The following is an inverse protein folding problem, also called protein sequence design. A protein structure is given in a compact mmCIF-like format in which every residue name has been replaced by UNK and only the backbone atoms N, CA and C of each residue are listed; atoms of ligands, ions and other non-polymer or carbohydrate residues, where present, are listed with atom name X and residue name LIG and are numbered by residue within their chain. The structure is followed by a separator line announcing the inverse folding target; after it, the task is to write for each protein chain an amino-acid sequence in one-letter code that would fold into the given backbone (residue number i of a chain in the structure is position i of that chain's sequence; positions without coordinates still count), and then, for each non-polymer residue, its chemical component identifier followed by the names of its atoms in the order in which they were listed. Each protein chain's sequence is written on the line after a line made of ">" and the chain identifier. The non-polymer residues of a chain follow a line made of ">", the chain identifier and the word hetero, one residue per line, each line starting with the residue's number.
data_IF_623128202138
#
_entry.id   IF_623128202138
#
_cell.length_a   1.000
_cell.length_b   1.000
_cell.length_c   1.000
_cell.angle_alpha   90.00
_cell.angle_beta   90.00
_cell.angle_gamma   90.00
#
_symmetry.space_group_name_H-M   'P 1'
#
loop_
_entity.id
_entity.type
_entity.pdbx_description
1 polymer ?
#
# COMPACT_ATOMS: atom_id res chain seq x y z
N UNK A 1 -10.55 11.43 -11.24
CA UNK A 1 -9.50 10.81 -10.13
C UNK A 1 -9.71 9.29 -10.46
N UNK A 2 -9.12 8.65 -11.49
CA UNK A 2 -9.42 6.86 -11.36
C UNK A 2 -9.20 6.43 -10.50
N UNK A 3 -7.81 6.66 -9.90
CA UNK A 3 -7.66 5.68 -8.83
C UNK A 3 -7.72 6.27 -7.09
N UNK A 4 -8.97 7.10 -7.32
CA UNK A 4 -9.70 7.27 -5.80
C UNK A 4 -10.93 5.67 -5.78
N UNK A 5 -11.26 5.31 -7.01
CA UNK A 5 -12.27 4.26 -7.41
C UNK A 5 -11.54 2.80 -7.17
N UNK A 6 -10.12 3.01 -7.12
CA UNK A 6 -9.35 1.33 -7.16
C UNK A 6 -9.11 1.02 -5.38
N UNK A 7 -8.43 0.01 -5.40
CA UNK A 7 -8.36 -0.12 -3.90
C UNK A 7 -6.63 -0.04 -4.10
N UNK A 8 -6.31 1.13 -2.79
CA UNK A 8 -5.50 1.65 -2.15
C UNK A 8 -3.83 0.46 -2.53
N UNK A 9 -3.72 0.00 -1.73
CA UNK A 9 -2.94 -1.39 -1.68
C UNK A 9 -1.91 -1.98 -3.22
N UNK A 10 -3.69 -2.14 -4.05
CA UNK A 10 -2.92 -2.77 -5.53
C UNK A 10 -3.21 -2.42 -6.54
N UNK A 11 -4.09 -1.22 -5.96
CA UNK A 11 -4.63 -0.06 -7.72
C UNK A 11 -5.66 -1.24 -8.25
N UNK A 12 -6.19 -2.04 -8.12
CA UNK A 12 -6.88 -2.88 -8.39
C UNK A 12 -8.28 -3.01 -8.32
N UNK A 13 -9.22 -3.23 -9.16
CA UNK A 13 -10.55 -2.78 -9.07
C UNK A 13 -11.43 -4.19 -8.95
N UNK A 14 -11.17 -5.08 -9.54
CA UNK A 14 -11.90 -6.31 -8.90
C UNK A 14 -11.37 -7.78 -8.77
N UNK A 15 -11.13 -8.24 -7.53
CA UNK A 15 -10.59 -9.75 -7.32
C UNK A 15 -11.18 -10.60 -6.28
N UNK A 16 -10.89 -11.52 -6.37
CA UNK A 16 -11.71 -12.93 -5.77
C UNK A 16 -10.89 -13.48 -4.49
N UNK A 17 -10.54 -13.58 -4.51
CA UNK A 17 -9.26 -13.73 -3.68
C UNK A 17 -7.82 -13.17 -3.62
N UNK A 18 -7.73 -13.28 -2.73
CA UNK A 18 -5.78 -12.34 -2.04
C UNK A 18 -5.60 -13.00 -0.94
N UNK A 19 -4.30 -13.76 -1.43
CA UNK A 19 -3.24 -14.46 -0.51
C UNK A 19 -2.06 -13.52 -0.24
N UNK A 20 -1.80 -13.50 1.16
CA UNK A 20 -0.10 -12.99 1.40
C UNK A 20 0.66 -14.59 1.25
N UNK A 21 1.66 -13.84 0.00
CA UNK A 21 2.61 -15.12 0.66
C UNK A 21 3.91 -14.43 0.72
N UNK A 22 4.32 -14.02 1.13
CA UNK A 22 5.50 -13.44 2.01
C UNK A 22 5.39 -11.56 2.94
N UNK A 23 5.68 -11.67 4.19
CA UNK A 23 5.44 -10.44 4.90
C UNK A 23 7.33 -10.41 5.21
N UNK A 24 8.19 -9.41 4.75
CA UNK A 24 9.61 -8.62 5.50
C UNK A 24 8.82 -7.87 5.52
N UNK A 25 9.33 -7.46 7.49
CA UNK A 25 10.07 -6.74 8.21
C UNK A 25 11.01 -6.10 8.41
N UNK A 26 11.38 -4.94 7.71
CA UNK A 26 12.77 -4.35 7.77
C UNK A 26 13.03 -3.11 8.70
N UNK A 27 13.25 -3.11 10.05
CA UNK A 27 13.05 -1.75 11.07
C UNK A 27 14.52 -0.49 9.96
N UNK A 28 13.71 0.78 9.95
CA UNK A 28 14.28 1.51 9.89
C UNK A 28 15.63 2.00 10.83
N UNK A 29 15.45 2.00 12.23
CA UNK A 29 16.52 2.00 13.38
C UNK A 29 16.76 0.89 14.30
N UNK A 30 17.84 1.20 15.07
CA UNK A 30 17.77 0.29 16.03
C UNK A 30 16.55 0.27 17.28
N UNK A 31 15.89 1.29 17.32
CA UNK A 31 14.68 1.55 18.29
C UNK A 31 13.26 0.91 17.80
N UNK A 32 13.53 -0.17 16.35
CA UNK A 32 12.24 -0.70 15.83
C UNK A 32 11.16 0.19 15.34
N UNK A 33 11.01 1.19 16.17
CA UNK A 33 9.71 1.80 16.47
C UNK A 33 9.36 2.36 15.18
N UNK A 34 10.09 2.47 13.92
CA UNK A 34 9.97 2.50 12.47
C UNK A 34 10.16 1.59 11.72
N UNK A 35 9.69 1.35 10.95
CA UNK A 35 9.48 0.56 9.84
C UNK A 35 9.17 0.19 8.85
N UNK A 36 9.89 -0.25 7.51
CA UNK A 36 9.12 -0.60 6.40
C UNK A 36 8.69 -2.23 5.72
N UNK A 37 7.68 -2.70 5.97
CA UNK A 37 7.21 -3.84 5.37
C UNK A 37 6.97 -3.97 4.03
N UNK A 38 7.56 -4.89 3.58
CA UNK A 38 7.63 -5.59 1.79
C UNK A 38 6.85 -6.79 2.16
N UNK A 39 5.40 -6.34 1.64
CA UNK A 39 4.29 -7.70 1.97
C UNK A 39 4.32 -8.35 0.26
N UNK A 40 4.32 -9.50 -0.27
CA UNK A 40 4.21 -9.48 -1.19
C UNK A 40 2.98 -10.41 -1.67
N UNK A 41 1.56 -10.28 -2.63
CA UNK A 41 0.61 -10.16 -2.52
C UNK A 41 0.03 -11.41 -3.74
N UNK A 42 -0.51 -12.05 -3.59
CA UNK A 42 -0.97 -12.61 -4.61
C UNK A 42 -2.45 -12.58 -5.23
N UNK A 43 -2.82 -11.68 -6.16
CA UNK A 43 -4.51 -11.68 -6.47
C UNK A 43 -4.95 -12.22 -7.62
N UNK A 44 -5.85 -12.96 -7.14
CA UNK A 44 -6.59 -14.04 -8.00
C UNK A 44 -7.58 -13.29 -8.43
N UNK A 45 -7.39 -12.63 -10.08
CA UNK A 45 -9.14 -12.00 -10.25
C UNK A 45 -10.26 -13.11 -10.39
N UNK A 46 -11.32 -12.86 -10.28
CA UNK A 46 -12.09 -13.77 -11.03
C UNK A 46 -12.45 -14.34 -11.92
N UNK A 47 -13.11 -15.56 -11.99
CA UNK A 47 -13.32 -16.69 -12.95
C UNK A 47 -12.22 -16.36 -14.85
N UNK A 48 -11.45 -17.15 -14.63
CA UNK A 48 -10.62 -17.66 -15.57
C UNK A 48 -9.44 -16.30 -16.04
N UNK A 49 -8.88 -15.87 -15.15
CA UNK A 49 -7.48 -14.29 -14.95
C UNK A 49 -6.71 -15.32 -14.36
N UNK A 50 -5.52 -15.23 -14.90
CA UNK A 50 -3.74 -15.32 -14.03
C UNK A 50 -3.87 -14.41 -13.20
N UNK A 51 -3.67 -15.23 -11.83
CA UNK A 51 -3.06 -14.84 -10.84
C UNK A 51 -1.85 -14.08 -11.17
N UNK A 52 -2.25 -12.73 -10.17
CA UNK A 52 -0.71 -11.71 -10.43
C UNK A 52 -0.15 -11.50 -8.79
N UNK A 53 1.26 -11.68 -8.88
CA UNK A 53 1.85 -11.57 -7.89
C UNK A 53 2.24 -10.15 -8.06
N UNK A 54 2.18 -9.18 -7.24
CA UNK A 54 2.68 -8.32 -6.86
C UNK A 54 3.11 -7.66 -5.45
N UNK A 55 4.58 -6.99 -5.37
CA UNK A 55 5.22 -6.70 -3.95
C UNK A 55 4.57 -4.98 -3.32
N UNK A 56 3.97 -4.72 -2.79
CA UNK A 56 4.11 -3.84 -1.97
C UNK A 56 4.68 -3.68 -0.47
N UNK A 57 5.19 -2.03 -0.76
CA UNK A 57 5.62 -1.51 0.12
C UNK A 57 4.96 -0.48 1.11
N UNK A 58 5.19 -1.21 2.93
CA UNK A 58 4.16 -0.47 3.57
C UNK A 58 5.03 0.45 4.65
N UNK A 59 4.74 1.57 4.58
CA UNK A 59 5.21 2.26 5.81
C UNK A 59 4.83 2.43 7.10
N UNK A 60 6.16 1.28 7.96
CA UNK A 60 5.31 1.69 9.52
C UNK A 60 5.66 2.32 10.41
N UNK A 61 4.82 3.29 10.89
CA UNK A 61 5.33 4.54 12.35
C UNK A 61 4.53 4.25 13.10
N UNK A 62 5.67 4.19 14.58
CA UNK A 62 5.42 3.65 15.81
C UNK A 62 4.65 5.33 16.40
N UNK A 63 3.70 4.91 16.98
CA UNK A 63 2.43 6.07 17.68
C UNK A 63 1.61 5.72 18.71
N UNK A 64 2.11 6.16 20.14
CA UNK A 64 1.36 5.51 21.01
C UNK A 64 1.58 4.06 21.78
N UNK A 65 2.99 3.59 21.12
CA UNK A 65 3.70 2.02 21.27
C UNK A 65 2.54 1.33 20.43
N UNK A 66 1.54 1.58 19.30
CA UNK A 66 1.36 0.57 18.21
C UNK A 66 2.52 0.92 16.88
N UNK A 67 2.64 -0.19 16.35
CA UNK A 67 2.88 0.63 14.71
C UNK A 67 1.71 0.51 13.61
N UNK A 68 1.35 2.02 13.14
CA UNK A 68 0.46 2.33 12.33
C UNK A 68 1.13 2.49 10.93
N UNK A 69 0.27 2.19 9.84
CA UNK A 69 0.55 2.53 8.21
C UNK A 69 0.44 3.82 8.52
N UNK A 70 1.57 3.81 7.80
CA UNK A 70 2.16 5.66 7.99
C UNK A 70 2.19 5.83 6.07
N UNK A 71 2.23 5.13 5.09
CA UNK A 71 2.62 5.24 3.90
C UNK A 71 1.92 4.56 3.43
N UNK A 72 2.02 3.66 2.25
CA UNK A 72 1.76 2.43 1.10
C UNK A 72 2.59 3.35 -0.30
N UNK A 73 3.75 2.67 -0.74
CA UNK A 73 4.24 3.01 -1.53
C UNK A 73 4.05 2.23 -2.87
N UNK A 74 3.54 2.68 -3.64
CA UNK A 74 3.01 1.49 -4.57
C UNK A 74 4.37 1.67 -5.77
N UNK A 75 4.59 0.64 -6.48
CA UNK A 75 5.80 0.79 -7.71
C UNK A 75 5.42 1.71 -8.27
N UNK A 76 3.97 2.21 -9.35
CA UNK A 76 4.06 2.56 -10.64
C UNK A 76 3.76 4.48 -9.58
N UNK A 77 3.88 4.25 -8.65
CA UNK A 77 3.33 6.21 -8.32
C UNK A 77 3.62 6.57 -7.63
N UNK A 78 4.87 5.58 -6.24
CA UNK A 78 5.66 5.94 -5.40
C UNK A 78 4.16 6.16 -4.18
N UNK A 79 4.31 7.15 -2.98
CA UNK A 79 3.64 7.11 -1.92
C UNK A 79 2.08 7.73 -2.16
N UNK A 80 0.97 7.15 -1.96
CA UNK A 80 -0.19 7.33 -1.60
C UNK A 80 -0.41 8.27 -1.04
N UNK A 81 0.12 8.90 0.43
CA UNK A 81 0.17 9.43 1.33
C UNK A 81 0.36 10.96 0.21
N UNK A 82 1.63 11.02 -0.51
CA UNK A 82 1.93 12.55 -1.47
C UNK A 82 0.78 12.87 -2.46
N UNK A 83 0.30 11.70 -2.74
CA UNK A 83 -0.56 11.81 -3.84
C UNK A 83 -1.92 12.27 -3.48
N UNK A 84 -2.54 12.05 -1.71
CA UNK A 84 -3.64 12.34 -1.54
C UNK A 84 -3.28 13.90 -0.90
N UNK A 85 -2.34 14.45 -0.28
CA UNK A 85 -2.03 15.48 -0.01
C UNK A 85 -2.54 16.68 -1.24
N UNK A 86 -1.63 15.96 -2.35
CA UNK A 86 -1.69 17.02 -3.47
C UNK A 86 -3.10 17.32 -4.39
N UNK A 87 -3.96 15.88 -4.03
CA UNK A 87 -5.16 16.25 -4.26
C UNK A 87 -6.24 17.09 -3.66
N UNK A 88 -6.10 17.00 -2.20
CA UNK A 88 -6.66 17.80 -1.15
C UNK A 88 -6.20 19.14 -1.53
N UNK A 89 -4.56 19.59 -1.61
CA UNK A 89 -4.58 20.91 -1.83
C UNK A 89 -4.81 21.41 -2.92
N UNK A 90 -5.32 20.82 -4.30
CA UNK A 90 -6.06 20.89 -5.77
C UNK A 90 -7.38 21.57 -5.11
N UNK A 91 -8.07 20.64 -4.24
CA UNK A 91 -9.46 21.08 -3.95
C UNK A 91 -9.72 21.85 -3.39
N UNK A 92 -8.86 22.30 -2.07
CA UNK A 92 -8.99 23.75 -1.55
C UNK A 92 -8.38 25.06 -2.19
N UNK A 93 -7.98 24.93 -3.24
CA UNK A 93 -7.64 26.13 -4.30
C UNK A 93 -8.38 26.22 -5.47
N UNK A 94 -9.76 25.22 -5.59
CA UNK A 94 -11.07 25.71 -6.78
C UNK A 94 -12.27 25.70 -5.94
#
# INVERSE_FOLDING_TARGET
>A
MPWLSSRLLCNCQDFENLALEDVDIMPKDASHVDATARVQIQLTPGENKTATLFRQEIVLQGIEGARMIADVIREQSGSLLAQMRTVTIRIEKE
#
